data_IF_575824964857
#
_entry.id   IF_575824964857
#
_cell.length_a   1.000
_cell.length_b   1.000
_cell.length_c   1.000
_cell.angle_alpha   90.00
_cell.angle_beta   90.00
_cell.angle_gamma   90.00
#
_symmetry.space_group_name_H-M   'P 1'
#
loop_
_entity.id
_entity.type
_entity.pdbx_description
1 polymer ?
#
# COMPACT_ATOMS: atom_id res chain seq x y z
N UNK A 1 6.11 24.07 18.41
CA UNK A 1 5.83 23.40 16.74
C UNK A 1 6.49 22.05 16.68
N UNK A 2 5.96 21.12 16.75
CA UNK A 2 6.24 19.90 16.12
C UNK A 2 6.66 19.93 14.55
N UNK A 3 7.97 19.50 14.25
CA UNK A 3 8.45 19.65 13.07
C UNK A 3 8.20 18.22 12.18
N UNK A 4 7.44 17.86 11.91
CA UNK A 4 7.17 16.47 11.23
C UNK A 4 8.38 16.53 10.03
N UNK A 5 9.51 15.72 9.98
CA UNK A 5 10.67 14.56 9.82
C UNK A 5 9.49 13.93 8.89
N UNK A 6 9.54 14.32 7.83
CA UNK A 6 8.17 13.55 6.44
C UNK A 6 8.94 12.80 6.09
N UNK A 7 9.52 11.52 7.19
CA UNK A 7 10.51 10.52 6.40
C UNK A 7 9.37 9.12 6.33
N UNK A 8 8.86 8.59 7.20
CA UNK A 8 7.58 7.67 7.19
C UNK A 8 6.61 7.47 7.54
N UNK A 9 5.63 7.83 6.55
CA UNK A 9 3.81 7.43 7.03
C UNK A 9 3.44 6.11 6.30
N UNK A 10 2.57 5.71 6.84
CA UNK A 10 2.41 4.25 6.98
C UNK A 10 0.29 4.37 7.16
N UNK A 11 -0.08 3.35 6.08
CA UNK A 11 -1.18 3.23 6.77
C UNK A 11 -1.65 1.92 7.90
N UNK A 12 -2.35 2.20 8.89
CA UNK A 12 -2.91 2.08 10.56
C UNK A 12 -4.14 2.26 10.43
N UNK A 13 -4.83 1.08 10.87
CA UNK A 13 -6.26 1.65 11.19
C UNK A 13 -7.04 2.42 10.16
N UNK A 14 -7.04 1.77 8.70
CA UNK A 14 -7.84 2.96 7.90
C UNK A 14 -7.24 3.99 7.07
N UNK A 15 -6.42 4.76 8.33
CA UNK A 15 -5.98 5.98 7.51
C UNK A 15 -4.41 5.95 7.35
N UNK A 16 -3.82 7.09 7.39
CA UNK A 16 -2.21 7.18 6.55
C UNK A 16 -1.85 8.34 8.48
N UNK A 17 -0.89 7.51 8.80
CA UNK A 17 -0.76 7.85 10.31
C UNK A 17 0.96 8.31 10.25
N UNK A 18 1.97 9.17 10.82
CA UNK A 18 3.05 8.95 10.96
C UNK A 18 4.13 7.74 11.80
N UNK A 19 4.73 7.56 11.39
CA UNK A 19 6.27 6.87 12.54
C UNK A 19 6.52 7.73 13.13
N UNK A 20 6.28 7.59 14.40
CA UNK A 20 6.89 8.24 15.29
C UNK A 20 8.36 8.21 15.99
N UNK A 21 8.30 6.88 16.07
CA UNK A 21 10.00 6.32 16.42
C UNK A 21 9.67 4.76 15.87
N UNK A 22 11.20 4.61 15.67
CA UNK A 22 11.75 3.12 15.24
C UNK A 22 12.68 2.51 16.43
N UNK A 23 12.03 1.39 16.58
CA UNK A 23 13.17 0.90 17.46
C UNK A 23 14.05 -0.49 17.09
N UNK A 24 15.06 -0.83 17.36
CA UNK A 24 15.80 -2.12 16.86
C UNK A 24 16.04 -2.84 17.82
N UNK A 25 15.77 -4.32 17.72
CA UNK A 25 15.52 -5.38 18.86
C UNK A 25 16.41 -6.07 17.70
N UNK A 26 16.67 -7.93 18.64
CA UNK A 26 17.31 -8.81 17.54
C UNK A 26 16.64 -9.30 17.16
N UNK A 27 14.92 -9.11 17.16
CA UNK A 27 13.83 -9.79 16.23
C UNK A 27 13.63 -8.90 14.86
N UNK A 28 14.36 -7.61 15.09
CA UNK A 28 13.89 -6.71 13.79
C UNK A 28 13.58 -5.53 14.61
N UNK A 29 13.04 -4.60 13.32
CA UNK A 29 12.17 -3.24 13.79
C UNK A 29 11.12 -3.39 14.46
N UNK A 30 10.80 -2.68 15.41
CA UNK A 30 9.37 -2.10 16.11
C UNK A 30 9.06 -0.77 15.57
N UNK A 31 8.10 -0.18 15.88
CA UNK A 31 7.35 1.25 15.26
C UNK A 31 6.04 1.84 16.10
N UNK A 32 6.80 2.99 16.77
CA UNK A 32 5.45 3.95 16.89
C UNK A 32 4.83 4.44 16.24
N UNK A 33 3.40 4.25 16.21
CA UNK A 33 2.39 4.41 15.06
C UNK A 33 1.12 5.30 15.99
N UNK A 34 0.89 6.91 15.43
CA UNK A 34 0.08 7.67 16.06
C UNK A 34 -0.85 8.02 14.74
N UNK A 35 -2.43 7.33 15.24
CA UNK A 35 -3.53 7.87 14.58
C UNK A 35 -4.34 8.26 15.49
N UNK A 36 -5.35 8.49 14.78
CA UNK A 36 -6.65 9.39 15.43
C UNK A 36 -7.93 8.53 15.42
N UNK A 37 -8.28 8.58 16.24
CA UNK A 37 -9.95 7.94 16.36
C UNK A 37 -11.18 8.85 15.55
N UNK A 38 -12.10 8.12 14.88
CA UNK A 38 -13.17 9.23 14.32
C UNK A 38 -13.83 10.13 15.34
N UNK A 39 -13.62 10.45 16.35
CA UNK A 39 -13.88 11.61 17.30
C UNK A 39 -12.49 12.14 17.31
N UNK A 40 -11.85 11.97 17.07
CA UNK A 40 -10.61 12.96 16.57
C UNK A 40 -9.68 12.86 18.26
N UNK A 41 -9.68 11.70 19.07
CA UNK A 41 -8.39 11.44 20.11
C UNK A 41 -7.57 10.92 19.47
N UNK A 42 -6.21 11.05 19.93
CA UNK A 42 -4.84 10.86 19.13
C UNK A 42 -4.94 9.13 20.11
N UNK A 43 -4.78 8.32 19.78
CA UNK A 43 -4.09 7.13 20.05
C UNK A 43 -2.56 6.57 19.78
N UNK A 44 -2.13 6.00 20.51
CA UNK A 44 -0.55 5.81 20.22
C UNK A 44 -0.11 4.57 20.47
N UNK A 45 -0.02 3.35 18.91
CA UNK A 45 0.00 2.11 19.28
C UNK A 45 1.43 2.04 19.11
N UNK A 46 1.91 1.57 20.41
CA UNK A 46 3.85 0.73 20.21
C UNK A 46 4.11 -0.51 19.97
N UNK A 47 5.17 -0.73 19.94
CA UNK A 47 5.69 -2.88 19.44
C UNK A 47 5.26 -2.45 18.11
N UNK A 48 4.95 -2.25 17.18
CA UNK A 48 4.26 -2.42 15.82
C UNK A 48 5.16 -2.87 14.74
N UNK A 49 5.42 -3.92 14.41
CA UNK A 49 6.16 -4.70 13.38
C UNK A 49 5.86 -4.50 11.83
N UNK A 50 7.12 -4.16 11.43
CA UNK A 50 7.08 -4.08 9.82
C UNK A 50 5.91 -4.84 9.15
N UNK A 51 6.06 -6.04 9.38
CA UNK A 51 4.87 -6.89 9.43
C UNK A 51 3.11 -6.58 9.41
N UNK A 52 3.02 -6.17 10.48
CA UNK A 52 1.62 -5.72 10.82
C UNK A 52 1.59 -4.56 9.88
N UNK A 53 2.39 -3.75 9.56
CA UNK A 53 2.03 -2.71 8.70
C UNK A 53 1.95 -3.35 7.07
N UNK A 54 2.41 -3.86 6.95
CA UNK A 54 2.32 -4.52 5.94
C UNK A 54 0.91 -5.37 5.65
N UNK A 55 0.54 -6.29 7.18
CA UNK A 55 -0.61 -6.89 6.51
C UNK A 55 -1.87 -6.00 6.79
N UNK A 56 -1.98 -4.80 7.58
CA UNK A 56 -2.74 -3.83 7.66
C UNK A 56 -2.90 -3.13 5.77
N UNK A 57 -2.11 -3.03 5.38
CA UNK A 57 -1.60 -2.64 3.99
C UNK A 57 -2.64 -3.45 2.90
N UNK A 58 -2.25 -4.89 3.09
CA UNK A 58 -2.97 -6.14 2.47
C UNK A 58 -4.31 -6.53 2.73
N UNK A 59 -4.60 -6.15 3.52
CA UNK A 59 -6.17 -5.98 3.92
C UNK A 59 -7.07 -4.96 3.08
N UNK A 60 -6.72 -3.95 2.75
CA UNK A 60 -7.31 -2.96 1.71
C UNK A 60 -6.73 -3.57 0.24
N UNK A 61 -5.99 -3.85 0.15
CA UNK A 61 -5.34 -4.38 -1.57
C UNK A 61 -5.76 -5.15 -2.03
N UNK A 62 -6.49 -4.95 -3.20
CA UNK A 62 -6.66 -6.05 -4.35
C UNK A 62 -5.74 -7.25 -4.76
N UNK A 63 -4.78 -6.38 -5.06
CA UNK A 63 -3.26 -7.06 -5.71
C UNK A 63 -2.31 -7.11 -4.21
N UNK A 64 -1.49 -7.86 -4.75
CA UNK A 64 0.16 -7.88 -3.74
C UNK A 64 0.95 -8.02 -4.80
N UNK A 65 1.79 -7.46 -3.72
CA UNK A 65 3.05 -7.60 -4.65
C UNK A 65 3.67 -9.05 -5.37
N UNK A 66 3.63 -8.61 -6.46
CA UNK A 66 4.22 -10.23 -7.10
C UNK A 66 3.55 -10.70 -7.91
N UNK A 67 1.87 -10.36 -7.62
CA UNK A 67 0.69 -10.70 -8.47
C UNK A 67 0.84 -10.57 -10.13
N UNK A 68 0.35 -11.33 -11.02
CA UNK A 68 0.24 -11.57 -12.18
C UNK A 68 -0.95 -11.84 -12.90
N UNK A 69 -0.71 -10.83 -13.91
CA UNK A 69 -2.54 -10.85 -14.35
C UNK A 69 -2.32 -11.00 -15.88
N UNK A 70 -3.22 -10.80 -17.20
CA UNK A 70 -3.29 -10.48 -18.36
C UNK A 70 -3.73 -8.96 -18.40
N UNK A 71 -3.41 -8.26 -19.00
CA UNK A 71 -4.08 -6.82 -19.21
C UNK A 71 -3.96 -6.48 -21.14
N UNK A 72 -4.91 -6.93 -21.66
CA UNK A 72 -4.71 -6.20 -22.80
C UNK A 72 -3.67 -7.47 -23.69
N UNK A 73 -2.74 -7.55 -24.25
CA UNK A 73 -1.77 -8.78 -24.89
C UNK A 73 -0.27 -8.92 -23.98
N UNK A 74 -0.80 -8.56 -23.11
CA UNK A 74 0.76 -8.26 -21.84
C UNK A 74 0.48 -9.32 -20.88
N UNK A 75 1.44 -9.87 -20.14
CA UNK A 75 1.68 -10.32 -18.62
C UNK A 75 1.60 -8.83 -18.13
N UNK A 76 1.43 -8.68 -17.20
CA UNK A 76 1.64 -7.70 -16.02
C UNK A 76 2.13 -8.17 -14.82
N UNK A 77 2.86 -7.44 -14.23
CA UNK A 77 3.15 -7.86 -12.77
C UNK A 77 3.11 -6.48 -11.71
N UNK A 78 2.49 -6.84 -10.56
CA UNK A 78 2.77 -5.84 -9.63
C UNK A 78 4.08 -5.57 -9.07
N UNK A 79 4.84 -4.74 -9.40
CA UNK A 79 5.97 -4.01 -9.24
C UNK A 79 5.97 -3.54 -7.82
N UNK A 80 5.36 -2.87 -6.99
CA UNK A 80 5.04 -1.99 -6.27
C UNK A 80 3.58 -1.76 -5.65
N UNK A 81 3.30 -1.46 -4.40
CA UNK A 81 1.84 -0.76 -3.83
C UNK A 81 2.42 0.23 -2.70
N UNK A 82 1.49 1.10 -2.73
CA UNK A 82 1.43 2.52 -1.73
C UNK A 82 -0.07 2.40 -1.27
N UNK A 83 -0.03 3.25 -0.25
CA UNK A 83 -1.63 3.76 -0.23
C UNK A 83 -1.49 4.83 -0.25
N UNK A 84 -2.60 5.82 -1.50
CA UNK A 84 -2.73 6.96 -1.03
C UNK A 84 -3.25 7.86 -0.09
N UNK A 85 -2.63 8.95 0.63
CA UNK A 85 -3.92 9.34 1.93
C UNK A 85 -5.36 10.24 0.75
N UNK A 86 -4.38 10.87 0.13
CA UNK A 86 -5.00 12.06 -0.76
C UNK A 86 -6.47 11.27 -1.28
N UNK A 87 -6.37 9.88 -2.09
CA UNK A 87 -7.22 9.42 -2.45
C UNK A 87 -8.19 7.96 -1.52
N UNK A 88 -7.67 8.09 -0.70
CA UNK A 88 -8.33 6.84 0.34
C UNK A 88 -7.85 5.47 -0.09
N UNK A 89 -6.58 5.14 -0.84
CA UNK A 89 -6.75 3.64 -1.56
C UNK A 89 -5.93 3.44 -2.29
N UNK A 90 -5.58 2.45 -2.08
CA UNK A 90 -4.24 1.79 -2.96
C UNK A 90 -3.69 2.17 -4.34
N UNK A 91 -2.33 2.32 -4.34
CA UNK A 91 -2.06 2.71 -5.92
C UNK A 91 -1.39 1.43 -6.17
N UNK A 92 -1.12 1.24 -7.45
CA UNK A 92 -0.09 0.16 -8.30
C UNK A 92 1.11 0.57 -8.92
N UNK A 93 1.93 -0.41 -8.75
CA UNK A 93 3.02 -0.12 -10.06
C UNK A 93 2.88 -0.99 -10.69
N UNK A 94 2.24 -0.98 -11.89
CA UNK A 94 2.50 -2.25 -12.83
C UNK A 94 3.03 -2.22 -13.89
N UNK A 95 4.15 -3.31 -14.10
CA UNK A 95 4.76 -3.50 -14.87
C UNK A 95 4.59 -4.41 -15.57
N UNK A 96 4.86 -4.36 -17.12
CA UNK A 96 4.76 -5.86 -18.02
C UNK A 96 6.09 -6.80 -17.72
N UNK A 97 5.44 -8.04 -17.34
CA UNK A 97 6.32 -9.10 -17.14
C UNK A 97 7.86 -9.59 -17.74
N UNK A 98 7.71 -8.71 -18.92
CA UNK A 98 9.15 -8.84 -19.69
C UNK A 98 9.59 -7.96 -20.23
N UNK A 99 8.95 -6.73 -20.39
CA UNK A 99 9.99 -5.32 -20.63
C UNK A 99 9.39 -4.39 -19.01
N UNK A 100 10.20 -4.83 -18.20
CA UNK A 100 9.84 -3.89 -16.95
C UNK A 100 9.85 -2.24 -17.13
N UNK A 101 10.46 -1.42 -18.11
CA UNK A 101 10.37 -0.13 -18.33
C UNK A 101 8.81 0.48 -19.08
N UNK A 102 8.24 -0.96 -19.49
CA UNK A 102 6.84 -0.56 -19.96
C UNK A 102 6.15 -0.87 -18.41
N UNK A 103 5.98 0.57 -17.54
CA UNK A 103 5.14 0.64 -16.37
C UNK A 103 4.21 1.55 -16.12
N UNK A 104 2.89 1.59 -15.21
CA UNK A 104 2.06 2.30 -15.35
C UNK A 104 1.80 2.52 -13.44
N UNK A 105 1.12 3.81 -13.23
CA UNK A 105 0.43 3.79 -11.42
C UNK A 105 -0.87 4.25 -11.99
N UNK A 106 -1.71 3.20 -11.12
CA UNK A 106 -2.75 3.56 -11.13
C UNK A 106 -3.40 3.26 -9.81
N UNK A 107 -4.47 3.74 -9.50
CA UNK A 107 -5.14 3.35 -8.44
C UNK A 107 -6.39 2.49 -8.64
N UNK A 108 -6.59 1.54 -7.27
CA UNK A 108 -7.10 0.09 -6.86
C UNK A 108 -8.20 0.06 -8.11
N UNK A 109 -9.46 0.85 -8.20
CA UNK A 109 -10.20 0.66 -9.09
C UNK A 109 -10.28 0.75 -9.99
N UNK A 110 -9.80 1.40 -10.97
CA UNK A 110 -9.23 1.75 -12.00
C UNK A 110 -8.54 0.44 -12.87
N UNK A 111 -7.29 -0.01 -11.50
CA UNK A 111 -6.94 -1.29 -12.01
C UNK A 111 -8.04 -2.56 -12.07
N UNK A 112 -8.86 -2.83 -10.97
CA UNK A 112 -9.76 -3.87 -11.01
C UNK A 112 -10.39 -3.77 -12.22
N UNK A 113 -10.88 -2.82 -12.18
CA UNK A 113 -11.94 -2.35 -13.58
C UNK A 113 -11.26 -2.61 -14.99
N UNK A 114 -9.96 -2.70 -15.48
CA UNK A 114 -9.13 -2.80 -16.48
C UNK A 114 -9.31 -4.03 -16.20
N UNK A 115 -8.42 -5.12 -15.78
CA UNK A 115 -8.53 -6.40 -15.34
C UNK A 115 -10.00 -7.24 -15.49
N UNK A 116 -11.12 -6.89 -14.81
CA UNK A 116 -12.55 -7.09 -15.22
C UNK A 116 -12.65 -7.30 -16.42
N UNK A 117 -12.53 -6.11 -16.83
CA UNK A 117 -13.35 -5.71 -18.59
C UNK A 117 -12.17 -6.93 -19.64
N UNK A 118 -11.24 -6.44 -19.84
CA UNK A 118 -10.54 -7.67 -20.24
C UNK A 118 -10.86 -9.62 -20.21
N UNK A 119 -11.02 -9.22 -19.05
CA UNK A 119 -11.45 -10.98 -18.71
C UNK A 119 -12.45 -11.53 -18.91
N UNK A 120 -13.52 -10.34 -19.24
CA UNK A 120 -14.86 -10.33 -20.47
C UNK A 120 -14.97 -10.65 -22.06
N UNK A 121 -13.81 -10.02 -22.17
CA UNK A 121 -13.20 -10.03 -23.59
C UNK A 121 -12.75 -10.66 -23.97
N UNK A 122 -11.87 -11.80 -23.19
CA UNK A 122 -11.37 -12.59 -23.42
C UNK A 122 -12.07 -14.68 -23.53
N UNK A 123 -13.08 -14.15 -23.21
CA UNK A 123 -14.15 -15.89 -23.13
C UNK A 123 -14.93 -15.58 -24.47
#
# INVERSE_FOLDING_TARGET
MYRFKKKDLVVWHGQVGPVKNRFDSAEGYTYVLHWYTPSGELKIDGEVTFGQIVAELNSWARFCVGDKFELGPHERIIKARWWNPRRGTVMYRVADARDPRRSMVVDQETLVKKVEAYAEVGT
#
